data_IF_425621334791
#
_entry.id   IF_425621334791
#
_cell.length_a   1.000
_cell.length_b   1.000
_cell.length_c   1.000
_cell.angle_alpha   90.00
_cell.angle_beta   90.00
_cell.angle_gamma   90.00
#
_symmetry.space_group_name_H-M   'P 1'
#
loop_
_entity.id
_entity.type
_entity.pdbx_description
1 polymer ?
#
# COMPACT_ATOMS: atom_id res chain seq x y z
N UNK A 1 56.77 -4.18 57.79
CA UNK A 1 57.15 -4.27 56.28
C UNK A 1 55.58 -5.03 56.22
N UNK A 2 54.43 -4.23 56.14
CA UNK A 2 54.08 -4.07 55.18
C UNK A 2 54.09 -4.16 53.82
N UNK A 3 53.05 -5.27 53.39
CA UNK A 3 52.60 -5.51 51.84
C UNK A 3 51.21 -6.02 51.40
N UNK A 4 50.33 -5.96 52.13
CA UNK A 4 48.97 -6.52 51.63
C UNK A 4 48.75 -5.91 50.18
N UNK A 5 48.03 -6.92 49.02
CA UNK A 5 46.91 -6.14 47.85
C UNK A 5 47.27 -6.51 46.93
N UNK A 6 46.71 -7.01 46.32
CA UNK A 6 45.20 -7.35 46.01
C UNK A 6 44.20 -8.10 44.55
N UNK A 7 43.53 -8.54 44.89
CA UNK A 7 42.69 -8.43 44.12
C UNK A 7 42.51 -9.02 42.76
N UNK A 8 41.31 -10.26 42.29
CA UNK A 8 41.26 -10.25 40.94
C UNK A 8 41.23 -10.02 39.41
N UNK A 9 41.36 -10.54 38.83
CA UNK A 9 41.17 -9.93 37.34
C UNK A 9 39.27 -9.61 37.17
N UNK A 10 39.22 -8.66 36.42
CA UNK A 10 37.94 -8.00 35.86
C UNK A 10 38.14 -6.96 34.39
N UNK A 11 37.72 -8.62 33.74
CA UNK A 11 37.66 -8.41 32.17
C UNK A 11 36.40 -7.48 32.09
N UNK A 12 36.80 -6.28 31.86
CA UNK A 12 35.31 -6.08 31.11
C UNK A 12 34.76 -6.09 30.32
N UNK A 13 33.92 -7.23 30.35
CA UNK A 13 32.92 -7.27 28.71
C UNK A 13 32.17 -6.06 29.00
N UNK A 14 32.57 -5.51 27.86
CA UNK A 14 31.74 -4.55 27.54
C UNK A 14 30.68 -4.79 26.46
N UNK A 15 29.82 -5.36 27.55
CA UNK A 15 28.09 -5.33 26.79
C UNK A 15 27.88 -4.22 26.09
N UNK A 16 27.84 -4.34 24.75
CA UNK A 16 26.82 -3.73 23.99
C UNK A 16 25.57 -3.39 24.22
N UNK A 17 24.91 -2.90 24.62
CA UNK A 17 23.66 -2.81 24.97
C UNK A 17 23.00 -2.78 23.84
N UNK A 18 22.75 -3.72 22.97
CA UNK A 18 21.83 -4.03 21.55
C UNK A 18 20.55 -3.70 21.88
N UNK A 19 19.88 -2.67 21.45
CA UNK A 19 18.85 -1.63 21.73
C UNK A 19 17.99 -2.51 20.45
N UNK A 20 17.33 -3.29 20.56
CA UNK A 20 16.61 -3.95 19.78
C UNK A 20 15.45 -2.73 19.88
N UNK A 21 15.57 -2.11 18.66
CA UNK A 21 14.43 -1.29 18.29
C UNK A 21 13.40 -1.90 17.58
N UNK A 22 11.99 -1.89 17.97
CA UNK A 22 10.99 -2.53 17.17
C UNK A 22 11.19 -1.91 16.16
N UNK A 23 11.14 -2.87 14.96
CA UNK A 23 10.86 -2.61 13.68
C UNK A 23 9.25 -1.61 12.88
N UNK A 24 8.76 -1.37 13.96
CA UNK A 24 7.88 -0.12 13.72
C UNK A 24 8.55 1.13 14.17
N UNK A 25 9.76 1.10 14.72
CA UNK A 25 10.05 2.44 14.87
C UNK A 25 10.95 3.37 13.86
N UNK A 26 11.26 2.61 12.95
CA UNK A 26 11.69 2.64 11.45
C UNK A 26 10.52 3.20 10.61
N UNK A 27 9.62 3.31 10.72
CA UNK A 27 8.02 2.78 9.94
C UNK A 27 6.80 4.35 10.16
N UNK A 28 7.44 5.03 9.07
CA UNK A 28 6.60 5.86 8.98
C UNK A 28 5.05 6.11 8.33
N UNK A 29 4.36 6.08 9.27
CA UNK A 29 2.82 6.04 9.36
C UNK A 29 2.18 7.39 9.56
N UNK A 30 3.00 8.55 9.23
CA UNK A 30 2.40 10.06 9.63
C UNK A 30 1.75 10.14 8.42
N UNK A 31 0.60 9.88 7.74
CA UNK A 31 -0.39 9.62 6.25
C UNK A 31 -1.09 11.18 6.81
N UNK A 32 -0.81 11.79 4.99
CA UNK A 32 -1.62 13.17 5.05
C UNK A 32 -3.09 13.13 4.68
N UNK A 33 -4.17 13.52 4.66
CA UNK A 33 -5.01 13.48 3.69
C UNK A 33 -5.06 13.83 2.73
N UNK A 34 -5.02 13.70 1.39
CA UNK A 34 -4.75 14.45 0.44
C UNK A 34 -6.04 14.24 -0.94
N UNK A 35 -6.21 15.82 -1.51
CA UNK A 35 -7.20 15.55 -2.39
C UNK A 35 -6.69 15.45 -3.47
N UNK A 36 -7.07 14.61 -4.54
CA UNK A 36 -6.80 14.61 -6.05
C UNK A 36 -7.54 14.25 -6.80
N UNK A 37 -7.68 15.43 -7.98
CA UNK A 37 -9.15 15.47 -8.75
C UNK A 37 -8.26 15.14 -10.43
N UNK A 38 -9.41 14.53 -10.96
CA UNK A 38 -8.98 13.75 -11.92
C UNK A 38 -10.40 13.93 -13.19
N UNK A 39 -10.55 14.85 -14.03
CA UNK A 39 -11.30 15.63 -14.74
C UNK A 39 -12.84 15.92 -13.73
N UNK A 40 -13.96 15.17 -13.54
CA UNK A 40 -14.94 15.10 -12.87
C UNK A 40 -14.96 14.96 -11.50
N UNK A 41 -13.98 14.10 -11.57
CA UNK A 41 -13.68 13.28 -10.18
C UNK A 41 -12.74 13.68 -8.90
N UNK A 42 -13.28 13.82 -7.50
CA UNK A 42 -12.73 14.53 -6.49
C UNK A 42 -12.37 13.01 -5.68
N UNK A 43 -11.04 12.34 -5.40
CA UNK A 43 -10.76 11.56 -4.28
C UNK A 43 -10.20 12.44 -3.34
N UNK A 44 -9.97 11.94 -1.97
CA UNK A 44 -9.21 11.70 -0.67
C UNK A 44 -9.20 10.81 -0.18
N UNK A 45 -7.55 10.66 0.20
CA UNK A 45 -6.59 9.50 0.23
C UNK A 45 -5.76 9.86 0.86
N UNK A 46 -5.77 8.76 1.76
CA UNK A 46 -4.33 9.33 3.22
C UNK A 46 -2.99 8.48 2.15
N UNK A 47 -1.86 9.08 2.31
CA UNK A 47 -0.55 9.08 1.57
C UNK A 47 0.02 9.85 2.26
N UNK A 48 1.53 9.21 2.38
CA UNK A 48 2.89 9.90 2.82
C UNK A 48 3.05 11.33 1.82
N UNK A 49 3.92 11.90 2.57
CA UNK A 49 3.93 13.33 1.50
C UNK A 49 5.29 13.25 1.10
N UNK A 50 6.05 12.46 1.49
CA UNK A 50 7.60 12.43 0.78
C UNK A 50 8.16 10.87 1.36
N UNK A 51 9.31 10.59 0.65
CA UNK A 51 9.65 9.32 -0.10
C UNK A 51 10.10 8.63 1.75
N UNK A 52 9.70 7.64 2.09
CA UNK A 52 10.63 6.95 2.85
C UNK A 52 11.91 6.13 2.84
N UNK A 53 12.99 6.74 3.44
CA UNK A 53 14.17 5.73 2.87
C UNK A 53 14.12 3.90 2.60
N UNK A 54 13.05 3.58 3.30
CA UNK A 54 12.96 2.31 2.76
C UNK A 54 12.71 1.87 1.54
N UNK A 55 13.15 1.11 0.90
CA UNK A 55 13.04 0.89 -0.46
C UNK A 55 11.12 0.18 -0.39
N UNK A 56 10.86 -0.97 0.06
CA UNK A 56 9.52 -1.91 0.77
C UNK A 56 8.73 -0.62 0.99
N UNK A 57 8.42 0.41 1.04
CA UNK A 57 7.23 1.24 1.37
C UNK A 57 7.24 2.54 0.50
N UNK A 58 7.58 2.57 -0.18
CA UNK A 58 7.42 3.06 -1.65
C UNK A 58 5.71 3.09 -1.92
N UNK A 59 4.97 1.94 -1.90
CA UNK A 59 3.68 2.18 -2.33
C UNK A 59 2.94 3.22 -1.67
N UNK A 60 3.42 3.71 -0.39
CA UNK A 60 2.58 5.34 0.39
C UNK A 60 2.53 5.49 -0.25
N UNK A 61 3.27 6.37 -1.04
CA UNK A 61 3.20 7.38 -2.16
C UNK A 61 2.45 7.25 -3.01
N UNK A 62 2.09 8.33 -4.09
CA UNK A 62 1.35 8.66 -5.15
C UNK A 62 2.48 8.64 -6.35
N UNK A 63 2.91 7.66 -7.19
CA UNK A 63 4.00 7.85 -7.98
C UNK A 63 3.51 8.76 -9.87
N UNK A 64 4.44 8.69 -10.43
CA UNK A 64 3.42 9.93 -11.53
C UNK A 64 3.22 8.98 -12.61
N UNK A 65 3.51 7.85 -12.63
CA UNK A 65 2.71 7.10 -13.83
C UNK A 65 1.01 6.78 -13.64
N UNK A 66 0.66 6.60 -11.92
CA UNK A 66 -0.71 6.44 -11.23
C UNK A 66 -1.68 7.64 -11.93
N UNK A 67 -0.45 8.80 -11.54
CA UNK A 67 -0.90 10.35 -11.86
C UNK A 67 -1.70 10.95 -13.32
N UNK A 68 -0.51 9.73 -14.39
CA UNK A 68 -0.91 10.41 -16.12
C UNK A 68 -1.97 8.60 -15.83
N UNK A 69 -1.77 7.56 -15.61
CA UNK A 69 -3.05 6.51 -16.11
C UNK A 69 -4.29 7.26 -15.55
N UNK A 70 -4.66 8.06 -14.48
CA UNK A 70 -5.53 8.72 -13.55
C UNK A 70 -6.33 9.26 -14.63
N UNK A 71 -6.03 10.62 -15.36
CA UNK A 71 -6.05 11.42 -16.08
C UNK A 71 -6.60 10.69 -17.27
N UNK A 72 -5.79 9.77 -17.96
CA UNK A 72 -6.38 9.29 -19.19
C UNK A 72 -7.82 8.38 -18.62
N UNK A 73 -7.72 7.78 -17.36
CA UNK A 73 -9.00 6.92 -17.24
C UNK A 73 -10.20 7.97 -17.23
N UNK A 74 -9.90 8.96 -16.56
CA UNK A 74 -10.52 10.01 -16.04
C UNK A 74 -11.55 10.87 -17.47
N UNK A 75 -10.63 10.81 -18.44
CA UNK A 75 -10.82 11.33 -19.72
C UNK A 75 -11.64 10.51 -20.61
N UNK A 76 -11.22 8.99 -20.29
CA UNK A 76 -12.01 7.51 -21.32
C UNK A 76 -12.51 6.90 -20.24
N UNK A 77 -13.82 6.76 -19.35
CA UNK A 77 -14.22 6.24 -17.92
C UNK A 77 -15.44 4.89 -18.98
N UNK A 78 -15.45 4.99 -20.34
CA UNK A 78 -15.70 3.58 -20.82
C UNK A 78 -14.64 2.53 -21.08
N UNK A 79 -13.57 3.02 -20.90
CA UNK A 79 -12.23 1.58 -20.66
C UNK A 79 -12.36 0.97 -19.91
N UNK A 80 -13.21 1.37 -19.02
CA UNK A 80 -13.03 0.77 -17.23
C UNK A 80 -14.69 0.50 -16.66
N UNK A 81 -15.44 1.26 -17.58
CA UNK A 81 -16.83 1.32 -17.18
C UNK A 81 -17.98 0.20 -17.35
N UNK A 82 -18.26 -0.24 -16.10
CA UNK A 82 -19.08 -1.70 -15.67
C UNK A 82 -18.28 -3.23 -15.80
N UNK A 83 -16.96 -2.82 -15.85
CA UNK A 83 -15.82 -3.57 -16.39
C UNK A 83 -15.86 -4.04 -14.39
N UNK A 84 -14.90 -5.24 -13.98
CA UNK A 84 -14.55 -6.08 -13.03
C UNK A 84 -12.67 -6.06 -13.62
N UNK A 85 -11.90 -5.12 -12.33
CA UNK A 85 -10.73 -5.28 -12.87
C UNK A 85 -9.90 -5.51 -11.43
N UNK A 86 -8.84 -6.02 -11.67
CA UNK A 86 -7.78 -6.17 -10.94
C UNK A 86 -6.95 -5.40 -11.01
N UNK A 87 -6.12 -4.72 -10.09
CA UNK A 87 -4.90 -3.55 -10.28
C UNK A 87 -3.85 -4.36 -9.44
N UNK A 88 -2.68 -4.52 -10.10
CA UNK A 88 -1.38 -4.96 -9.44
C UNK A 88 -0.54 -3.71 -8.74
N UNK A 89 0.22 -3.82 -8.03
CA UNK A 89 0.69 -3.05 -7.09
C UNK A 89 0.12 -1.52 -7.03
N UNK A 90 -1.04 -1.59 -6.66
CA UNK A 90 -1.77 -0.73 -6.02
C UNK A 90 -1.19 0.85 -4.60
N UNK A 91 -0.08 0.09 -4.89
CA UNK A 91 0.54 1.67 -3.19
C UNK A 91 -0.73 1.38 -2.76
N UNK A 92 -0.94 3.06 -2.76
CA UNK A 92 -2.24 3.59 -1.55
C UNK A 92 -3.79 3.33 -2.24
N UNK A 93 -3.62 2.86 -3.41
CA UNK A 93 -4.47 2.50 -4.42
C UNK A 93 -6.03 3.42 -5.24
N UNK A 94 -4.57 4.66 -5.05
CA UNK A 94 -5.59 5.99 -5.77
C UNK A 94 -5.93 5.65 -7.42
N UNK A 95 -5.70 5.05 -8.01
CA UNK A 95 -5.95 4.25 -9.31
C UNK A 95 -7.04 3.21 -9.41
N UNK A 96 -7.31 2.80 -8.84
CA UNK A 96 -8.32 1.91 -9.00
C UNK A 96 -9.33 1.85 -7.75
N UNK A 97 -9.13 3.23 -6.95
CA UNK A 97 -10.00 3.84 -6.21
C UNK A 97 -11.04 4.81 -7.27
N UNK A 98 -10.05 5.34 -8.12
CA UNK A 98 -10.54 6.36 -9.37
C UNK A 98 -11.71 5.37 -9.92
N UNK A 99 -10.97 4.02 -10.65
CA UNK A 99 -12.21 3.18 -11.36
C UNK A 99 -13.15 3.15 -10.84
N UNK A 100 -13.02 2.56 -9.24
CA UNK A 100 -14.32 2.36 -8.58
C UNK A 100 -15.64 2.95 -8.83
N UNK A 101 -15.02 4.48 -9.29
CA UNK A 101 -16.41 5.49 -9.61
C UNK A 101 -17.07 4.62 -10.83
N UNK A 102 -16.70 3.93 -11.85
CA UNK A 102 -17.29 3.60 -12.91
C UNK A 102 -17.39 2.08 -13.29
N UNK A 103 -16.72 1.24 -12.90
CA UNK A 103 -16.43 -0.44 -12.58
C UNK A 103 -17.71 -0.49 -12.04
N UNK A 104 -17.97 -2.39 -12.44
CA UNK A 104 -18.62 -2.49 -11.13
C UNK A 104 -18.01 -3.27 -10.45
N UNK A 105 -16.59 -3.81 -10.14
CA UNK A 105 -16.16 -4.27 -9.03
C UNK A 105 -14.28 -3.88 -9.24
N UNK A 106 -13.89 -3.92 -8.10
CA UNK A 106 -11.93 -4.00 -7.98
C UNK A 106 -11.55 -4.32 -6.94
N UNK A 107 -10.60 -4.72 -7.29
CA UNK A 107 -9.48 -5.69 -6.53
C UNK A 107 -8.51 -4.82 -6.44
N UNK A 108 -7.74 -4.50 -5.67
CA UNK A 108 -6.26 -3.63 -5.57
C UNK A 108 -5.33 -4.70 -4.69
N UNK A 109 -4.49 -4.90 -5.17
CA UNK A 109 -3.51 -5.63 -4.99
C UNK A 109 -1.95 -5.34 -4.16
N UNK A 110 -1.31 -5.72 -3.53
CA UNK A 110 0.01 -5.09 -3.10
C UNK A 110 0.67 -6.46 -2.40
N UNK A 111 1.99 -6.54 -2.61
CA UNK A 111 2.65 -7.68 -1.56
C UNK A 111 3.05 -7.41 -0.21
N UNK A 112 2.97 -5.86 0.28
CA UNK A 112 3.88 -5.10 1.42
C UNK A 112 2.21 -4.86 1.90
N UNK A 113 2.57 -5.70 3.62
CA UNK A 113 1.22 -5.61 4.37
C UNK A 113 0.77 -4.48 5.20
N UNK A 114 1.95 -2.91 5.25
CA UNK A 114 1.90 -1.83 5.46
C UNK A 114 1.27 -1.20 4.77
N UNK A 115 1.20 -1.22 3.11
CA UNK A 115 0.60 -1.09 1.54
C UNK A 115 -0.64 -1.69 1.72
N UNK A 116 -1.14 -2.62 2.03
CA UNK A 116 -2.58 -2.67 2.24
C UNK A 116 -2.95 -2.46 3.62
N UNK A 117 -2.34 -2.22 4.77
CA UNK A 117 -3.35 -1.65 6.38
C UNK A 117 -3.48 0.24 5.56
N UNK A 118 -2.77 0.81 4.38
CA UNK A 118 -3.01 2.18 4.14
C UNK A 118 -4.15 1.90 2.66
N UNK A 119 -4.43 0.95 1.98
CA UNK A 119 -5.06 0.50 1.19
C UNK A 119 -6.63 0.38 1.87
N UNK A 120 -6.71 -0.54 2.72
CA UNK A 120 -7.83 -1.00 3.51
C UNK A 120 -8.09 0.61 3.91
N UNK A 121 -7.49 1.44 4.57
CA UNK A 121 -8.00 2.34 5.56
C UNK A 121 -8.34 3.53 4.34
N UNK A 122 -8.12 3.42 2.89
CA UNK A 122 -8.56 4.12 1.78
C UNK A 122 -9.98 3.61 1.51
N UNK A 123 -10.11 2.31 1.26
CA UNK A 123 -11.49 2.21 0.56
C UNK A 123 -12.49 2.18 1.71
N UNK A 124 -11.95 2.20 3.27
CA UNK A 124 -13.13 2.61 3.75
C UNK A 124 -13.60 4.02 3.68
N UNK A 125 -13.18 4.47 3.48
CA UNK A 125 -12.76 6.09 3.80
C UNK A 125 -14.15 6.35 2.23
N UNK A 126 -14.18 5.67 1.47
CA UNK A 126 -14.74 5.91 -0.04
C UNK A 126 -16.48 5.39 0.45
N UNK A 127 -16.08 4.57 1.06
CA UNK A 127 -17.75 3.57 1.50
C UNK A 127 -18.38 4.61 2.51
N UNK A 128 -17.57 5.24 3.72
CA UNK A 128 -18.54 6.41 4.29
C UNK A 128 -18.92 7.50 3.63
N UNK A 129 -18.41 7.46 2.51
CA UNK A 129 -18.80 8.95 1.47
C UNK A 129 -20.16 8.88 0.59
N UNK A 130 -20.43 7.86 0.61
CA UNK A 130 -21.32 7.03 -0.63
C UNK A 130 -20.30 7.25 -1.88
N UNK A 131 -19.89 7.16 -2.41
CA UNK A 131 -18.80 7.38 -3.66
C UNK A 131 -18.47 6.39 -4.50
N UNK A 132 -18.44 5.28 -3.85
CA UNK A 132 -18.28 4.13 -4.39
C UNK A 132 -19.16 2.98 -5.56
N UNK A 133 -19.17 3.42 -6.63
CA UNK A 133 -20.17 2.58 -7.47
C UNK A 133 -19.95 1.16 -6.93
N UNK A 134 -18.69 0.60 -7.62
CA UNK A 134 -18.21 -1.03 -7.06
C UNK A 134 -17.65 -1.28 -6.06
N UNK A 135 -18.12 -2.89 -6.01
CA UNK A 135 -17.69 -3.54 -4.75
C UNK A 135 -15.84 -3.42 -4.89
N UNK A 136 -15.55 -2.89 -3.72
CA UNK A 136 -13.79 -2.38 -3.81
C UNK A 136 -13.20 -3.51 -2.77
N UNK A 137 -12.14 -3.81 -2.92
CA UNK A 137 -11.64 -4.93 -1.73
C UNK A 137 -10.15 -4.38 -2.21
N UNK A 138 -9.27 -5.12 -1.23
CA UNK A 138 -7.85 -5.72 -1.14
C UNK A 138 -7.37 -6.56 -0.70
N UNK A 139 -6.34 -7.11 -1.67
CA UNK A 139 -6.21 -8.38 -1.59
C UNK A 139 -4.24 -8.47 -1.30
N UNK A 140 -4.37 -9.78 -0.84
CA UNK A 140 -2.15 -9.35 -1.01
C UNK A 140 -1.75 -10.40 -2.08
N UNK A 141 -1.24 -10.05 -2.73
CA UNK A 141 -0.02 -10.50 -4.07
C UNK A 141 1.45 -9.97 -4.29
N UNK A 142 2.15 -11.12 -3.94
CA UNK A 142 3.06 -11.05 -4.26
C UNK A 142 3.29 -11.47 -5.37
N UNK A 143 3.78 -11.23 -6.42
CA UNK A 143 4.12 -11.55 -7.93
C UNK A 143 4.97 -12.74 -7.53
N UNK A 144 4.62 -13.44 -8.24
CA UNK A 144 5.30 -14.67 -8.51
C UNK A 144 4.87 -16.10 -7.06
N UNK A 145 3.99 -15.65 -6.21
CA UNK A 145 3.55 -16.20 -5.46
C UNK A 145 2.36 -17.10 -6.01
N UNK A 146 2.37 -18.40 -6.03
CA UNK A 146 1.34 -19.52 -6.13
C UNK A 146 0.45 -19.37 -5.64
N UNK A 147 0.46 -19.62 -3.80
CA UNK A 147 -0.35 -19.28 -2.99
C UNK A 147 -1.45 -17.98 -2.40
N UNK A 148 -0.77 -17.01 -3.23
CA UNK A 148 -1.51 -15.71 -3.11
C UNK A 148 -2.15 -16.00 -4.71
N UNK A 149 -1.31 -15.93 -5.70
CA UNK A 149 -2.57 -16.07 -6.80
C UNK A 149 -3.84 -17.45 -6.63
N UNK A 150 -3.56 -18.48 -5.87
CA UNK A 150 -4.56 -19.15 -5.99
C UNK A 150 -5.54 -18.69 -5.03
N UNK A 151 -5.18 -18.11 -4.28
CA UNK A 151 -6.47 -17.45 -3.00
C UNK A 151 -7.16 -16.40 -4.11
N UNK A 152 -6.82 -15.65 -4.80
CA UNK A 152 -7.53 -14.84 -5.40
C UNK A 152 -8.30 -15.56 -6.65
N UNK A 153 -8.13 -16.40 -6.89
CA UNK A 153 -8.65 -17.22 -8.27
C UNK A 153 -9.80 -17.58 -7.58
N UNK A 154 -9.48 -18.36 -6.46
CA UNK A 154 -10.84 -19.36 -5.70
C UNK A 154 -11.77 -17.80 -5.26
N UNK A 155 -11.49 -16.94 -4.91
CA UNK A 155 -12.65 -15.86 -4.75
C UNK A 155 -13.17 -15.49 -5.91
N UNK A 156 -12.56 -15.40 -7.02
CA UNK A 156 -12.57 -14.32 -8.02
C UNK A 156 -12.53 -15.76 -9.50
N UNK A 157 -13.51 -16.73 -9.70
CA UNK A 157 -13.30 -17.97 -10.55
C UNK A 157 -14.37 -17.30 -11.92
N UNK A 158 -14.56 -16.25 -11.96
CA UNK A 158 -14.85 -15.46 -13.50
C UNK A 158 -13.32 -14.90 -14.08
N UNK A 159 -12.61 -14.46 -13.60
CA UNK A 159 -11.83 -13.24 -13.37
C UNK A 159 -11.96 -12.63 -13.80
N UNK A 160 -11.05 -11.19 -14.18
CA UNK A 160 -10.70 -10.14 -14.33
C UNK A 160 -11.33 -9.49 -16.06
N UNK A 161 -12.13 -8.24 -16.23
CA UNK A 161 -12.16 -7.86 -17.88
C UNK A 161 -10.85 -7.53 -18.14
N UNK A 162 -10.50 -6.56 -16.93
CA UNK A 162 -9.29 -5.68 -16.94
C UNK A 162 -7.93 -5.82 -16.26
N UNK A 163 -6.71 -5.66 -16.21
CA UNK A 163 -5.68 -5.44 -15.51
C UNK A 163 -4.70 -4.53 -15.66
N UNK A 164 -5.07 -3.79 -14.33
CA UNK A 164 -4.23 -2.47 -14.31
C UNK A 164 -3.13 -2.41 -13.56
N UNK A 165 -2.00 -1.86 -14.16
CA UNK A 165 -0.43 -1.56 -13.25
C UNK A 165 0.17 -0.26 -13.62
N UNK A 166 0.07 0.62 -12.42
CA UNK A 166 0.82 2.22 -13.18
C UNK A 166 1.89 2.05 -11.87
N UNK A 167 3.17 2.53 -12.32
CA UNK A 167 4.15 2.56 -12.10
C UNK A 167 4.23 1.24 -10.62
N UNK A 168 3.84 0.35 -10.91
CA UNK A 168 3.90 -1.16 -10.29
C UNK A 168 5.11 -1.30 -9.70
#
# INVERSE_FOLDING_TARGET
MAGAGGTREREEEEEDDFVCLDPSFFMNRNYEMKTFTYGSQELQLLCLSSACTDYDLTGQLVWPGAVLMNTYLSEHPETVKGRSLIELGSGIGITGILCSRFCKEVVLTDHNDEVLEIIKKNIEMQSCSGNADAVLTAEKLEWGNHDHLSNIIEKHPVGFDLILGADI
#
